data_IF_661278715999
#
_entry.id   IF_661278715999
#
_cell.length_a   1.000
_cell.length_b   1.000
_cell.length_c   1.000
_cell.angle_alpha   90.00
_cell.angle_beta   90.00
_cell.angle_gamma   90.00
#
_symmetry.space_group_name_H-M   'P 1'
#
loop_
_entity.id
_entity.type
_entity.pdbx_description
1 polymer ?
#
# COMPACT_ATOMS: atom_id res chain seq x y z
N UNK A 1 -5.92 11.96 7.92
CA UNK A 1 -7.71 11.64 8.08
C UNK A 1 -8.13 12.09 7.14
N UNK A 2 -8.41 13.02 6.69
CA UNK A 2 -9.49 13.67 5.82
C UNK A 2 -9.02 13.24 4.20
N UNK A 3 -7.62 13.20 3.71
CA UNK A 3 -7.18 12.66 2.48
C UNK A 3 -7.29 10.74 2.41
N UNK A 4 -7.18 10.28 3.43
CA UNK A 4 -7.74 8.83 3.66
C UNK A 4 -8.86 8.33 3.27
N UNK A 5 -10.12 9.28 3.48
CA UNK A 5 -11.60 9.22 3.76
C UNK A 5 -11.85 9.26 1.76
N UNK A 6 -11.17 10.41 1.47
CA UNK A 6 -11.40 10.43 -0.43
C UNK A 6 -10.68 9.80 -1.36
N UNK A 7 -9.80 8.88 -0.49
CA UNK A 7 -9.15 7.77 -1.05
C UNK A 7 -9.70 6.66 -1.61
N UNK A 8 -10.55 5.95 -0.27
CA UNK A 8 -11.18 5.17 -0.04
C UNK A 8 -12.79 5.27 -0.55
N UNK A 9 -13.51 6.25 -0.60
CA UNK A 9 -14.56 6.35 -1.78
C UNK A 9 -14.33 6.60 -3.07
N UNK A 10 -12.98 6.77 -3.37
CA UNK A 10 -12.67 6.99 -5.18
C UNK A 10 -12.38 5.13 -5.15
N UNK A 11 -11.69 5.19 -4.40
CA UNK A 11 -11.21 3.22 -4.52
C UNK A 11 -12.53 2.22 -4.57
N UNK A 12 -13.48 2.64 -3.67
CA UNK A 12 -15.01 2.34 -3.91
C UNK A 12 -15.65 2.70 -5.02
N UNK A 13 -15.87 3.60 -5.44
CA UNK A 13 -16.31 3.98 -7.15
C UNK A 13 -15.39 3.08 -8.03
N UNK A 14 -14.05 3.02 -8.29
CA UNK A 14 -13.49 1.89 -8.84
C UNK A 14 -14.01 0.81 -9.09
N UNK A 15 -13.92 0.10 -7.98
CA UNK A 15 -14.38 -1.32 -7.77
C UNK A 15 -15.74 -1.20 -7.91
N UNK A 16 -17.03 -0.53 -7.63
CA UNK A 16 -18.18 -0.68 -8.16
C UNK A 16 -18.27 -0.75 -9.62
N UNK A 17 -17.67 0.34 -10.39
CA UNK A 17 -17.50 0.41 -11.99
C UNK A 17 -16.89 -1.03 -12.30
N UNK A 18 -15.75 -0.93 -11.87
CA UNK A 18 -15.10 -2.54 -12.55
C UNK A 18 -16.01 -3.74 -12.40
N UNK A 19 -16.82 -3.95 -11.31
CA UNK A 19 -18.17 -5.25 -11.28
C UNK A 19 -18.79 -4.99 -11.70
N UNK A 20 -19.21 -3.71 -12.57
CA UNK A 20 -20.57 -3.27 -13.03
C UNK A 20 -20.03 -3.44 -14.51
N UNK A 21 -18.97 -2.73 -14.85
CA UNK A 21 -18.47 -3.69 -16.41
C UNK A 21 -18.57 -5.27 -16.53
N UNK A 22 -17.92 -5.70 -15.53
CA UNK A 22 -18.25 -7.05 -15.44
C UNK A 22 -18.93 -7.89 -15.60
N UNK A 23 -20.12 -7.38 -14.67
CA UNK A 23 -21.44 -7.27 -15.14
C UNK A 23 -22.23 -7.87 -16.51
N UNK A 24 -22.10 -6.48 -17.05
CA UNK A 24 -22.24 -5.87 -18.06
C UNK A 24 -21.81 -6.85 -19.53
N UNK A 25 -20.40 -7.14 -19.38
CA UNK A 25 -19.63 -8.12 -20.05
C UNK A 25 -20.20 -9.45 -20.15
N UNK A 26 -20.59 -10.02 -19.03
CA UNK A 26 -21.36 -11.80 -19.32
C UNK A 26 -22.65 -10.96 -19.17
N UNK A 27 -23.37 -10.43 -18.78
CA UNK A 27 -24.89 -10.16 -19.57
C UNK A 27 -24.82 -10.32 -21.22
N UNK A 28 -23.64 -9.02 -21.87
CA UNK A 28 -23.70 -9.23 -23.14
C UNK A 28 -23.57 -10.29 -23.89
N UNK A 29 -22.54 -10.94 -23.43
CA UNK A 29 -22.24 -12.18 -23.74
C UNK A 29 -23.13 -13.35 -23.96
N UNK A 30 -24.21 -13.72 -22.63
CA UNK A 30 -25.17 -14.57 -22.51
C UNK A 30 -26.14 -14.35 -23.58
N UNK A 31 -26.29 -12.52 -23.70
CA UNK A 31 -27.55 -12.15 -24.74
C UNK A 31 -27.05 -12.07 -26.19
N UNK A 32 -25.96 -12.23 -26.12
CA UNK A 32 -25.46 -12.43 -27.57
C UNK A 32 -24.99 -13.94 -27.86
N UNK A 33 -25.36 -15.13 -27.10
CA UNK A 33 -25.19 -16.09 -27.30
C UNK A 33 -26.56 -16.44 -27.84
N UNK A 34 -27.84 -16.00 -27.07
CA UNK A 34 -29.53 -16.05 -26.89
C UNK A 34 -29.55 -15.86 -28.51
N UNK A 35 -29.46 -14.40 -29.05
CA UNK A 35 -29.91 -13.72 -30.38
C UNK A 35 -29.21 -13.90 -31.19
N UNK A 36 -28.40 -15.04 -31.17
CA UNK A 36 -27.72 -15.30 -31.85
C UNK A 36 -26.19 -13.61 -32.96
N UNK A 37 -25.98 -13.03 -31.61
CA UNK A 37 -24.97 -12.31 -32.10
C UNK A 37 -23.58 -12.40 -31.68
N UNK A 38 -23.06 -12.48 -32.72
CA UNK A 38 -21.18 -12.69 -32.39
C UNK A 38 -20.56 -11.75 -31.68
N UNK A 39 -20.82 -10.26 -32.00
CA UNK A 39 -19.86 -8.93 -31.79
C UNK A 39 -20.51 -8.68 -30.41
N UNK A 40 -21.68 -9.41 -29.51
CA UNK A 40 -21.45 -9.37 -28.43
C UNK A 40 -20.96 -10.19 -27.07
N UNK A 41 -20.49 -11.60 -28.04
CA UNK A 41 -19.56 -12.64 -27.48
C UNK A 41 -18.00 -12.56 -27.64
N UNK A 42 -17.91 -11.30 -28.76
CA UNK A 42 -16.37 -11.76 -28.97
C UNK A 42 -16.11 -9.96 -28.92
N UNK A 43 -16.90 -8.90 -29.01
CA UNK A 43 -16.42 -7.69 -28.76
C UNK A 43 -16.16 -6.99 -30.47
N UNK A 44 -16.82 -7.74 -31.21
CA UNK A 44 -16.57 -7.50 -32.90
C UNK A 44 -15.08 -7.32 -33.63
N UNK A 45 -14.41 -8.14 -32.72
CA UNK A 45 -13.35 -8.02 -33.47
C UNK A 45 -12.57 -9.21 -33.46
N UNK A 46 -13.43 -9.97 -34.09
CA UNK A 46 -13.45 -11.29 -34.49
C UNK A 46 -12.11 -12.15 -33.29
N UNK A 47 -12.76 -12.18 -31.85
CA UNK A 47 -12.15 -12.55 -30.52
C UNK A 47 -12.63 -13.90 -30.78
N UNK A 48 -12.36 -15.04 -29.85
CA UNK A 48 -12.47 -15.95 -29.41
C UNK A 48 -13.71 -15.94 -28.71
N UNK A 49 -14.67 -16.59 -28.76
CA UNK A 49 -16.21 -16.10 -28.26
C UNK A 49 -16.17 -16.14 -26.65
N UNK A 50 -16.45 -15.21 -25.55
CA UNK A 50 -17.15 -15.68 -24.73
C UNK A 50 -17.59 -16.97 -24.02
N UNK A 51 -17.23 -17.84 -23.68
CA UNK A 51 -18.30 -18.77 -22.61
C UNK A 51 -19.64 -18.86 -22.21
N UNK A 52 -20.98 -19.68 -22.44
CA UNK A 52 -21.76 -19.00 -21.46
C UNK A 52 -21.06 -19.02 -19.99
N UNK A 53 -20.56 -20.07 -19.65
CA UNK A 53 -20.27 -20.56 -18.59
C UNK A 53 -19.38 -19.72 -17.59
N UNK A 54 -18.79 -18.95 -18.24
CA UNK A 54 -17.57 -17.73 -17.83
C UNK A 54 -18.58 -16.40 -17.93
N UNK A 55 -19.33 -16.57 -18.84
CA UNK A 55 -20.15 -15.55 -18.98
C UNK A 55 -21.08 -14.78 -17.49
N UNK A 56 -21.39 -16.43 -17.18
CA UNK A 56 -22.65 -16.82 -16.08
C UNK A 56 -22.00 -16.59 -14.30
N UNK A 57 -20.66 -17.65 -14.53
CA UNK A 57 -19.77 -17.29 -13.48
C UNK A 57 -19.89 -15.54 -13.05
N UNK A 58 -19.25 -15.08 -14.17
CA UNK A 58 -18.73 -13.45 -13.80
C UNK A 58 -20.08 -12.55 -13.74
N UNK A 59 -21.30 -13.08 -14.05
CA UNK A 59 -22.24 -12.37 -13.99
C UNK A 59 -22.50 -12.64 -12.32
N UNK A 60 -22.43 -13.70 -11.56
CA UNK A 60 -22.47 -14.34 -10.51
C UNK A 60 -21.61 -13.71 -9.46
N UNK A 61 -20.50 -13.57 -9.65
CA UNK A 61 -18.99 -13.11 -9.23
C UNK A 61 -19.07 -11.55 -9.13
N UNK A 62 -20.41 -10.56 -9.72
CA UNK A 62 -20.70 -9.33 -9.63
C UNK A 62 -21.71 -8.86 -8.80
N UNK A 63 -22.97 -10.59 -9.19
CA UNK A 63 -23.93 -10.28 -7.99
C UNK A 63 -22.99 -10.90 -6.54
N UNK A 64 -21.97 -11.65 -6.35
CA UNK A 64 -21.96 -12.10 -4.99
C UNK A 64 -21.52 -10.34 -4.83
N UNK A 65 -20.56 -9.57 -5.04
CA UNK A 65 -19.71 -8.36 -4.96
C UNK A 65 -20.90 -7.22 -4.30
N UNK A 66 -21.92 -7.14 -4.87
CA UNK A 66 -22.88 -5.98 -4.89
C UNK A 66 -23.48 -6.62 -3.42
N UNK A 67 -23.94 -7.52 -3.69
CA UNK A 67 -24.58 -8.20 -1.99
C UNK A 67 -23.80 -7.91 -1.00
N UNK A 68 -22.64 -8.13 -1.74
CA UNK A 68 -22.34 -8.18 -0.08
C UNK A 68 -21.96 -6.98 0.47
N UNK A 69 -21.89 -5.69 -0.92
CA UNK A 69 -21.43 -4.63 -0.71
C UNK A 69 -23.05 -3.93 -0.03
N UNK A 70 -24.07 -4.77 -0.03
CA UNK A 70 -25.65 -3.95 0.24
C UNK A 70 -25.59 -4.94 1.91
N UNK A 71 -24.82 -5.52 2.68
CA UNK A 71 -25.30 -6.47 3.67
C UNK A 71 -25.71 -7.22 3.77
N UNK A 72 -25.62 -8.24 2.58
CA UNK A 72 -26.19 -9.40 2.84
C UNK A 72 -25.89 -10.41 2.60
N UNK A 73 -24.92 -10.90 3.14
CA UNK A 73 -23.56 -11.77 3.31
C UNK A 73 -24.36 -13.36 2.64
N UNK A 74 -25.53 -13.64 3.05
CA UNK A 74 -25.70 -14.76 2.77
C UNK A 74 -26.29 -15.59 1.03
N UNK A 75 -26.38 -14.17 0.63
CA UNK A 75 -26.73 -13.86 -0.49
C UNK A 75 -25.22 -13.91 -1.62
N UNK A 76 -24.61 -13.03 -0.63
CA UNK A 76 -23.23 -12.67 -1.52
C UNK A 76 -22.13 -14.62 -1.75
N UNK A 77 -22.46 -14.90 -0.55
CA UNK A 77 -22.02 -16.39 -0.47
C UNK A 77 -22.62 -17.43 -1.53
N UNK A 78 -23.95 -17.13 -1.34
CA UNK A 78 -24.71 -18.17 -2.47
C UNK A 78 -24.47 -17.79 -4.26
N UNK A 79 -24.65 -17.03 -4.16
CA UNK A 79 -24.03 -16.14 -5.73
C UNK A 79 -22.38 -16.68 -5.90
N UNK A 80 -21.65 -16.66 -5.03
CA UNK A 80 -20.30 -16.92 -4.92
C UNK A 80 -19.87 -18.50 -5.39
N UNK A 81 -20.41 -19.03 -4.26
CA UNK A 81 -20.55 -20.93 -4.48
C UNK A 81 -20.91 -20.78 -5.52
N UNK A 82 -22.28 -20.70 -6.01
CA UNK A 82 -22.50 -21.11 -7.86
C UNK A 82 -21.92 -20.95 -8.92
N UNK A 83 -21.20 -19.79 -8.78
CA UNK A 83 -19.98 -19.18 -9.70
C UNK A 83 -18.49 -20.12 -9.31
N UNK A 84 -18.59 -20.49 -8.12
CA UNK A 84 -17.21 -21.43 -8.04
C UNK A 84 -17.70 -22.68 -8.36
N UNK A 85 -19.03 -23.60 -8.04
CA UNK A 85 -19.59 -24.89 -8.77
C UNK A 85 -19.49 -24.78 -10.57
N UNK A 86 -20.01 -23.75 -10.66
CA UNK A 86 -19.57 -23.54 -12.17
C UNK A 86 -18.05 -23.33 -12.66
N UNK A 87 -17.26 -22.99 -12.09
CA UNK A 87 -15.71 -23.03 -12.30
C UNK A 87 -15.12 -24.41 -12.15
N UNK A 88 -15.61 -25.32 -11.07
CA UNK A 88 -15.51 -26.90 -10.58
C UNK A 88 -15.98 -27.61 -11.70
N UNK A 89 -16.82 -27.47 -11.72
CA UNK A 89 -17.80 -28.12 -12.74
C UNK A 89 -17.05 -28.64 -14.46
N UNK A 90 -16.64 -26.91 -14.99
CA UNK A 90 -16.06 -26.76 -16.07
C UNK A 90 -14.67 -27.36 -15.87
N UNK A 91 -13.61 -27.35 -14.70
CA UNK A 91 -12.59 -27.53 -14.43
C UNK A 91 -12.74 -29.22 -14.67
N UNK A 92 -13.58 -30.05 -13.80
CA UNK A 92 -13.76 -31.36 -14.28
C UNK A 92 -13.74 -31.56 -15.51
N UNK A 93 -15.01 -31.11 -16.64
CA UNK A 93 -15.13 -31.70 -17.35
C UNK A 93 -13.90 -31.22 -18.65
N UNK A 94 -13.61 -30.25 -18.47
CA UNK A 94 -11.86 -29.74 -19.12
C UNK A 94 -10.71 -30.98 -19.00
N UNK A 95 -10.40 -31.70 -17.69
CA UNK A 95 -9.44 -31.98 -16.97
C UNK A 95 -9.95 -33.66 -17.15
N UNK A 96 -11.04 -33.90 -16.99
CA UNK A 96 -11.47 -35.70 -16.99
C UNK A 96 -12.31 -36.17 -18.45
N UNK A 97 -12.40 -34.85 -19.36
CA UNK A 97 -12.83 -34.90 -20.43
C UNK A 97 -14.66 -35.65 -20.48
N UNK A 98 -15.10 -35.79 -19.28
CA UNK A 98 -16.41 -35.54 -18.86
C UNK A 98 -17.34 -34.91 -19.57
N UNK A 99 -18.59 -35.30 -20.46
CA UNK A 99 -19.46 -34.27 -21.19
C UNK A 99 -20.74 -33.86 -20.37
N UNK A 100 -20.29 -33.25 -19.15
CA UNK A 100 -21.09 -32.55 -18.10
C UNK A 100 -22.30 -31.18 -18.70
N UNK A 101 -21.66 -30.84 -19.89
CA UNK A 101 -22.47 -30.10 -20.53
C UNK A 101 -22.41 -28.71 -19.95
N UNK A 102 -21.18 -28.41 -18.81
CA UNK A 102 -20.98 -26.83 -18.21
C UNK A 102 -20.72 -26.02 -19.87
N UNK A 103 -20.30 -26.50 -20.91
CA UNK A 103 -20.13 -25.63 -21.76
C UNK A 103 -21.51 -24.82 -22.12
N UNK A 104 -22.94 -24.92 -21.67
CA UNK A 104 -24.21 -24.69 -22.47
C UNK A 104 -23.70 -25.00 -23.76
N UNK A 105 -23.99 -26.02 -24.51
CA UNK A 105 -23.85 -25.83 -26.14
C UNK A 105 -25.31 -25.82 -26.59
N UNK A 106 -26.43 -25.90 -25.90
CA UNK A 106 -27.90 -26.01 -25.90
C UNK A 106 -28.12 -24.33 -26.13
N UNK A 107 -27.47 -23.20 -25.60
CA UNK A 107 -28.04 -22.26 -25.54
C UNK A 107 -27.24 -21.61 -26.81
N UNK A 108 -26.35 -22.15 -27.59
CA UNK A 108 -26.30 -22.01 -29.04
C UNK A 108 -27.05 -22.28 -29.83
N UNK A 109 -27.29 -21.23 -31.02
CA UNK A 109 -28.43 -20.71 -32.48
C UNK A 109 -28.32 -22.31 -32.83
N UNK A 110 -28.83 -22.96 -33.32
CA UNK A 110 -28.67 -24.21 -33.97
C UNK A 110 -27.99 -24.59 -35.39
N UNK A 111 -26.72 -23.36 -35.33
CA UNK A 111 -25.72 -23.57 -36.76
C UNK A 111 -24.34 -24.10 -36.29
N UNK A 112 -23.99 -25.11 -35.17
CA UNK A 112 -22.72 -25.59 -35.46
C UNK A 112 -21.80 -25.27 -34.69
N UNK A 113 -21.94 -23.77 -33.99
CA UNK A 113 -20.88 -23.10 -33.58
C UNK A 113 -20.89 -23.85 -32.01
N UNK A 114 -19.72 -24.58 -32.01
CA UNK A 114 -19.89 -25.01 -30.21
C UNK A 114 -19.26 -23.89 -29.74
N UNK A 115 -19.33 -23.81 -28.37
CA UNK A 115 -19.06 -22.70 -27.44
C UNK A 115 -17.60 -23.10 -26.83
N UNK A 116 -17.18 -22.21 -27.04
CA UNK A 116 -15.55 -22.35 -26.44
C UNK A 116 -15.61 -22.58 -25.00
N UNK A 117 -14.20 -23.70 -24.51
CA UNK A 117 -14.49 -24.63 -23.47
C UNK A 117 -13.40 -23.14 -22.80
N UNK A 118 -13.77 -23.38 -21.27
CA UNK A 118 -12.72 -22.52 -20.31
C UNK A 118 -11.33 -23.39 -19.94
N UNK A 119 -10.45 -22.36 -20.18
CA UNK A 119 -9.02 -23.27 -20.11
C UNK A 119 -9.14 -23.50 -18.49
N UNK A 120 -7.89 -24.23 -18.32
CA UNK A 120 -7.87 -24.18 -16.58
C UNK A 120 -7.53 -23.26 -15.61
N UNK A 121 -6.48 -22.74 -16.65
CA UNK A 121 -6.56 -21.24 -15.90
C UNK A 121 -7.49 -20.47 -15.68
N UNK A 122 -8.60 -19.99 -16.52
CA UNK A 122 -9.99 -19.15 -16.41
C UNK A 122 -10.81 -20.44 -15.13
N UNK A 123 -10.62 -21.34 -15.20
CA UNK A 123 -11.32 -22.07 -13.75
C UNK A 123 -11.11 -21.56 -13.17
N UNK A 124 -9.62 -21.69 -12.81
CA UNK A 124 -8.74 -21.30 -11.74
C UNK A 124 -8.99 -19.84 -10.50
N UNK A 125 -8.89 -18.91 -11.93
CA UNK A 125 -9.36 -17.94 -11.62
C UNK A 125 -10.48 -16.92 -11.41
N UNK A 126 -11.60 -17.99 -11.45
CA UNK A 126 -12.64 -18.06 -11.19
C UNK A 126 -13.29 -18.40 -9.80
N UNK A 127 -13.02 -19.54 -9.60
CA UNK A 127 -12.81 -20.57 -8.10
C UNK A 127 -12.31 -19.10 -6.94
N UNK A 128 -11.35 -18.87 -7.44
CA UNK A 128 -10.20 -18.00 -6.45
C UNK A 128 -10.79 -17.01 -6.22
N UNK A 129 -11.74 -16.05 -7.02
CA UNK A 129 -12.01 -14.92 -7.10
C UNK A 129 -13.79 -15.08 -6.10
N UNK A 130 -13.97 -16.69 -6.83
CA UNK A 130 -15.68 -16.94 -5.99
C UNK A 130 -15.51 -16.79 -4.63
N UNK A 131 -13.70 -18.21 -3.83
CA UNK A 131 -13.88 -17.64 -2.71
C UNK A 131 -13.87 -16.82 -1.68
N UNK A 132 -13.47 -15.58 -2.90
CA UNK A 132 -12.60 -14.58 -1.84
C UNK A 132 -13.86 -13.06 -2.01
N UNK A 133 -14.29 -13.44 -2.69
CA UNK A 133 -15.24 -11.99 -2.92
C UNK A 133 -16.59 -12.09 -2.12
N UNK A 134 -17.25 -12.90 -1.50
CA UNK A 134 -18.07 -12.78 -0.44
C UNK A 134 -17.84 -12.55 1.09
N UNK A 135 -16.38 -13.28 1.34
CA UNK A 135 -15.71 -13.24 2.50
C UNK A 135 -15.72 -12.17 3.25
N UNK A 136 -16.65 -11.99 4.45
CA UNK A 136 -16.53 -10.81 5.36
C UNK A 136 -15.35 -9.75 5.88
N UNK A 137 -14.85 -10.52 7.03
CA UNK A 137 -13.52 -10.89 7.53
C UNK A 137 -12.16 -11.26 6.83
N UNK A 138 -11.06 -10.49 6.89
CA UNK A 138 -10.09 -10.72 5.90
C UNK A 138 -8.97 -11.93 6.73
N UNK A 139 -8.69 -12.95 5.73
CA UNK A 139 -8.04 -13.88 6.22
C UNK A 139 -6.80 -13.54 5.72
N UNK A 140 -5.84 -13.67 6.96
CA UNK A 140 -4.71 -13.42 6.51
C UNK A 140 -3.73 -14.67 5.72
N UNK A 141 -3.13 -14.49 4.68
CA UNK A 141 -2.51 -15.41 4.19
C UNK A 141 -0.93 -14.98 3.64
N UNK A 142 0.10 -15.46 4.19
CA UNK A 142 1.68 -14.86 4.52
C UNK A 142 1.61 -13.85 4.85
N UNK A 143 0.58 -13.06 6.17
CA UNK A 143 0.70 -11.86 6.33
C UNK A 143 0.23 -10.94 5.31
N UNK A 144 -0.56 -11.61 4.41
CA UNK A 144 -1.11 -10.46 3.53
C UNK A 144 -2.56 -10.81 3.40
N UNK A 145 -3.93 -10.27 3.20
CA UNK A 145 -5.48 -10.10 3.08
C UNK A 145 -5.46 -11.02 2.04
N UNK A 146 -5.92 -12.20 1.81
CA UNK A 146 -6.19 -13.27 1.17
C UNK A 146 -7.04 -12.33 -0.39
N UNK A 147 -7.85 -11.22 -0.22
CA UNK A 147 -8.43 -10.65 -1.47
C UNK A 147 -7.12 -9.50 -2.19
N UNK A 148 -6.00 -9.60 -1.45
CA UNK A 148 -5.15 -8.76 -2.37
C UNK A 148 -4.24 -9.44 -2.68
N UNK A 149 -4.13 -11.02 -2.14
CA UNK A 149 -3.21 -11.99 -2.52
C UNK A 149 -4.01 -12.89 -3.97
N UNK A 150 -5.30 -12.90 -4.03
CA UNK A 150 -5.85 -13.69 -4.99
C UNK A 150 -5.96 -12.98 -5.93
N UNK A 151 -6.18 -11.01 -5.75
CA UNK A 151 -6.29 -10.21 -6.77
C UNK A 151 -5.44 -9.94 -7.39
N UNK A 152 -4.03 -10.19 -6.60
CA UNK A 152 -2.67 -10.17 -7.86
C UNK A 152 -2.63 -11.31 -8.94
N UNK A 153 -2.87 -12.52 -8.18
CA UNK A 153 -2.60 -13.66 -8.93
C UNK A 153 -3.40 -13.45 -9.62
N UNK A 154 -4.39 -13.31 -10.00
CA UNK A 154 -5.63 -13.63 -11.04
C UNK A 154 -5.43 -12.38 -11.88
N UNK A 155 -5.26 -11.61 -11.35
CA UNK A 155 -4.31 -10.33 -12.13
C UNK A 155 -3.72 -10.15 -12.95
N UNK A 156 -2.24 -10.98 -12.26
CA UNK A 156 -1.37 -11.92 -13.67
C UNK A 156 -1.62 -12.76 -14.21
N UNK A 157 -2.75 -13.47 -14.00
CA UNK A 157 -3.15 -14.38 -15.21
C UNK A 157 -3.86 -13.80 -15.96
N UNK A 158 -4.74 -12.95 -15.77
CA UNK A 158 -5.71 -12.49 -16.95
C UNK A 158 -4.72 -11.02 -17.43
N UNK A 159 -3.53 -10.48 -17.23
CA UNK A 159 -2.65 -9.55 -17.73
C UNK A 159 -1.54 -10.40 -18.40
N UNK A 160 -1.70 -11.37 -18.19
CA UNK A 160 -0.32 -12.51 -19.52
C UNK A 160 -1.12 -13.25 -19.92
N UNK A 161 -2.65 -12.94 -20.00
CA UNK A 161 -4.04 -14.09 -21.37
C UNK A 161 -4.15 -12.63 -21.91
N UNK A 162 -4.66 -11.68 -21.87
CA UNK A 162 -4.41 -10.36 -22.52
C UNK A 162 -3.28 -10.16 -23.45
N UNK A 163 -1.65 -10.36 -23.26
CA UNK A 163 -0.35 -9.84 -23.24
C UNK A 163 -0.71 -10.85 -24.84
N UNK A 164 -0.82 -12.28 -23.95
CA UNK A 164 -0.84 -13.36 -25.00
C UNK A 164 -1.75 -13.14 -26.01
N UNK A 165 -2.73 -12.94 -25.87
CA UNK A 165 -3.85 -12.65 -27.32
C UNK A 165 -3.44 -11.16 -28.17
N UNK A 166 -2.77 -10.18 -27.42
CA UNK A 166 -2.71 -8.82 -28.20
C UNK A 166 -1.14 -9.22 -28.98
N UNK A 167 -0.39 -9.98 -28.52
CA UNK A 167 0.94 -10.04 -29.14
C UNK A 167 0.46 -10.82 -30.80
N UNK A 168 -0.55 -11.54 -30.86
CA UNK A 168 -0.66 -12.58 -31.96
C UNK A 168 0.43 -13.28 -32.63
N UNK A 169 1.75 -13.77 -31.54
CA UNK A 169 2.60 -13.96 -32.37
C UNK A 169 3.22 -15.00 -31.51
N UNK A 170 3.04 -15.07 -30.27
CA UNK A 170 3.09 -16.26 -29.30
C UNK A 170 1.63 -17.58 -29.85
N UNK A 171 2.06 -17.81 -31.06
CA UNK A 171 1.34 -19.45 -30.87
C UNK A 171 0.48 -19.99 -29.99
N UNK A 172 0.22 -19.19 -29.10
CA UNK A 172 -0.22 -20.34 -27.63
C UNK A 172 -1.33 -21.03 -28.30
N UNK A 173 -2.07 -21.28 -29.83
CA UNK A 173 -2.64 -22.14 -30.34
C UNK A 173 -1.77 -23.43 -30.28
N UNK A 174 -0.78 -23.87 -30.15
CA UNK A 174 -0.31 -25.04 -30.01
C UNK A 174 0.58 -25.14 -28.51
N UNK A 175 0.98 -24.54 -28.15
CA UNK A 175 2.06 -24.29 -26.65
C UNK A 175 1.63 -24.40 -25.18
N UNK A 176 0.29 -23.98 -25.52
CA UNK A 176 -0.29 -23.36 -23.52
C UNK A 176 -1.72 -23.18 -23.62
N UNK A 177 -2.55 -24.59 -24.08
CA UNK A 177 -4.20 -24.43 -24.04
C UNK A 177 -4.66 -24.31 -22.68
N UNK A 178 -3.24 -24.24 -21.54
CA UNK A 178 -3.45 -23.64 -20.00
C UNK A 178 -4.35 -22.15 -19.92
N UNK A 179 -3.63 -21.13 -20.73
CA UNK A 179 -3.90 -20.11 -20.55
C UNK A 179 -5.39 -19.58 -21.37
N UNK A 180 -5.98 -20.36 -22.39
CA UNK A 180 -7.00 -20.17 -23.60
C UNK A 180 -8.00 -18.96 -22.84
N UNK A 181 -8.10 -17.92 -22.51
CA UNK A 181 -8.70 -17.12 -22.55
C UNK A 181 -9.39 -16.44 -23.73
N UNK A 182 -11.13 -15.89 -23.71
CA UNK A 182 -11.51 -14.97 -24.41
C UNK A 182 -11.03 -14.08 -24.51
N UNK A 183 -10.64 -12.72 -24.99
CA UNK A 183 -10.76 -11.47 -25.10
C UNK A 183 -11.44 -11.04 -24.06
N UNK A 184 -12.79 -11.27 -24.31
CA UNK A 184 -13.99 -10.67 -23.46
C UNK A 184 -13.51 -11.12 -21.85
N UNK A 185 -13.28 -12.10 -21.87
CA UNK A 185 -13.22 -12.91 -20.35
C UNK A 185 -12.02 -12.57 -20.04
N UNK A 186 -10.51 -12.45 -20.36
CA UNK A 186 -9.17 -11.84 -19.97
C UNK A 186 -10.16 -10.12 -19.55
N UNK A 187 -10.35 -9.66 -19.87
CA UNK A 187 -11.17 -8.37 -19.91
C UNK A 187 -11.62 -8.14 -18.54
N UNK A 188 -12.69 -9.32 -18.29
CA UNK A 188 -13.76 -8.89 -17.33
C UNK A 188 -13.09 -9.76 -16.27
N UNK A 189 -12.11 -10.71 -16.37
CA UNK A 189 -11.11 -11.34 -14.86
C UNK A 189 -10.22 -9.98 -14.74
N UNK A 190 -9.89 -9.58 -15.68
CA UNK A 190 -8.82 -8.18 -15.04
C UNK A 190 -9.27 -7.28 -14.28
N UNK A 191 -10.36 -6.58 -14.93
CA UNK A 191 -11.63 -5.87 -14.07
C UNK A 191 -12.12 -6.09 -12.53
N UNK A 192 -12.41 -7.69 -12.74
CA UNK A 192 -12.88 -8.35 -11.46
C UNK A 192 -11.46 -8.11 -10.27
N UNK A 193 -10.51 -8.85 -10.70
CA UNK A 193 -9.22 -8.88 -10.02
C UNK A 193 -8.93 -7.12 -9.37
N UNK A 194 -8.59 -5.90 -10.40
CA UNK A 194 -8.68 -4.44 -10.17
C UNK A 194 -9.52 -4.05 -9.12
N UNK A 195 -10.91 -4.23 -8.93
CA UNK A 195 -12.17 -4.40 -8.73
C UNK A 195 -12.31 -4.66 -7.08
N UNK A 196 -11.89 -6.03 -7.13
CA UNK A 196 -11.28 -6.58 -5.61
C UNK A 196 -10.16 -6.01 -5.11
N UNK A 197 -9.28 -5.73 -5.47
CA UNK A 197 -8.12 -5.02 -5.06
C UNK A 197 -8.62 -3.55 -4.54
N UNK A 198 -9.42 -2.86 -5.47
CA UNK A 198 -10.18 -1.24 -4.92
C UNK A 198 -11.01 -1.46 -3.43
N UNK A 199 -11.75 -2.76 -3.68
CA UNK A 199 -13.08 -3.01 -2.81
C UNK A 199 -12.51 -2.97 -1.15
N UNK A 200 -11.45 -3.42 -1.44
CA UNK A 200 -10.69 -3.83 -0.08
C UNK A 200 -9.17 -3.65 -0.33
N UNK A 201 -8.42 -2.28 -0.10
CA UNK A 201 -7.12 -2.11 -0.42
C UNK A 201 -6.26 -2.19 0.64
N UNK A 202 -5.20 -2.92 0.72
CA UNK A 202 -4.29 -3.53 1.44
C UNK A 202 -3.44 -2.56 2.33
N UNK A 203 -3.39 -2.53 3.40
CA UNK A 203 -2.47 -1.32 4.26
C UNK A 203 -0.92 -1.11 3.47
N UNK A 204 -0.83 -1.74 2.57
CA UNK A 204 0.36 -1.79 1.92
C UNK A 204 0.34 -0.55 1.14
N UNK A 205 -1.02 -1.40 0.23
CA UNK A 205 -1.72 -0.56 -1.47
C UNK A 205 -2.39 1.00 -0.34
N UNK A 206 -2.76 1.22 0.58
CA UNK A 206 -3.18 2.33 1.06
C UNK A 206 -1.80 3.22 1.63
N UNK A 207 -1.22 2.87 1.76
CA UNK A 207 -0.17 3.48 2.42
C UNK A 207 0.98 4.20 1.10
N UNK A 208 1.13 3.00 0.48
CA UNK A 208 1.78 3.25 -1.28
C UNK A 208 1.05 4.43 -1.54
N UNK A 209 -0.47 4.18 -1.73
CA UNK A 209 -1.40 5.62 -2.89
C UNK A 209 -1.21 6.76 -1.78
N UNK A 210 -1.58 6.51 -0.38
CA UNK A 210 -1.41 7.84 0.28
C UNK A 210 -0.58 8.59 1.14
N UNK A 211 0.67 7.63 1.51
CA UNK A 211 1.78 8.38 1.80
C UNK A 211 3.05 9.27 1.03
N UNK A 212 3.14 10.29 1.67
CA UNK A 212 3.52 11.03 1.34
C UNK A 212 5.28 10.68 1.41
N UNK A 213 5.91 9.36 1.46
CA UNK A 213 7.00 9.31 1.72
C UNK A 213 7.79 8.90 0.52
N UNK A 214 9.28 8.94 0.38
CA UNK A 214 9.81 8.83 -0.92
C UNK A 214 9.50 7.42 -1.77
N UNK A 215 9.09 6.81 -0.64
CA UNK A 215 9.21 5.37 -1.09
C UNK A 215 7.61 5.00 -1.75
N UNK A 216 6.49 5.45 -1.31
CA UNK A 216 5.48 5.73 -1.70
C UNK A 216 5.34 6.26 -3.15
N UNK A 217 6.01 7.31 -3.60
CA UNK A 217 6.18 7.89 -4.51
C UNK A 217 7.46 7.33 -5.78
N UNK A 218 8.06 6.33 -4.96
CA UNK A 218 8.88 5.35 -6.10
C UNK A 218 8.32 4.49 -6.89
N UNK A 219 7.35 3.61 -6.00
CA UNK A 219 6.74 2.80 -6.48
C UNK A 219 5.51 3.14 -7.55
N UNK A 220 4.81 4.15 -7.03
CA UNK A 220 3.65 4.45 -7.73
C UNK A 220 3.87 4.95 -8.93
N UNK A 221 5.24 5.16 -9.35
CA UNK A 221 5.76 5.78 -11.36
C UNK A 221 6.44 4.26 -11.63
N UNK A 222 7.51 3.67 -10.92
CA UNK A 222 8.59 2.95 -11.24
C UNK A 222 7.51 1.58 -11.50
N UNK A 223 6.45 1.15 -10.21
CA UNK A 223 5.89 -0.20 -10.51
C UNK A 223 4.88 -0.18 -12.22
N UNK A 224 3.96 0.70 -12.21
CA UNK A 224 3.28 0.47 -13.77
C UNK A 224 4.73 0.95 -14.71
N UNK A 225 5.34 1.56 -14.74
CA UNK A 225 6.30 1.93 -15.84
C UNK A 225 6.84 0.45 -16.17
N UNK A 226 7.72 -0.01 -14.83
CA UNK A 226 8.63 -1.34 -14.82
C UNK A 226 7.64 -2.31 -16.34
N UNK A 227 6.33 -2.44 -15.87
CA UNK A 227 5.31 -3.44 -17.00
C UNK A 227 4.79 -2.67 -18.06
N UNK A 228 4.54 -1.37 -17.76
CA UNK A 228 4.24 -0.41 -19.41
C UNK A 228 5.17 -0.24 -19.81
N UNK A 229 6.41 -0.12 -20.16
CA UNK A 229 7.15 0.36 -20.85
C UNK A 229 7.68 -0.85 -21.49
N UNK A 230 8.37 -2.06 -20.98
CA UNK A 230 8.54 -2.88 -21.97
C UNK A 230 6.95 -3.83 -23.13
N UNK A 231 6.33 -3.92 -22.31
CA UNK A 231 4.88 -4.32 -23.28
C UNK A 231 4.47 -3.16 -24.33
N UNK A 232 4.88 -1.81 -24.35
CA UNK A 232 4.76 -0.79 -25.23
C UNK A 232 5.84 -0.74 -26.30
N UNK A 233 6.86 -1.33 -25.99
CA UNK A 233 8.35 -1.47 -26.53
C UNK A 233 8.14 -2.55 -27.51
N UNK A 234 7.24 -3.92 -26.98
CA UNK A 234 7.00 -4.78 -27.27
C UNK A 234 6.47 -4.94 -28.21
N UNK A 235 4.88 -4.34 -28.27
CA UNK A 235 3.80 -3.67 -29.07
C UNK A 235 4.40 -2.96 -30.61
N UNK A 236 5.22 -1.85 -30.29
CA UNK A 236 5.94 -0.77 -31.27
C UNK A 236 6.62 -1.82 -32.13
N UNK A 237 7.61 -2.73 -31.72
CA UNK A 237 8.44 -3.81 -31.91
C UNK A 237 7.59 -4.81 -32.99
N UNK A 238 6.62 -5.34 -32.72
CA UNK A 238 5.79 -6.63 -33.45
C UNK A 238 5.57 -5.98 -34.63
N UNK A 239 4.57 -4.74 -34.18
CA UNK A 239 4.08 -3.49 -35.30
C UNK A 239 5.31 -3.47 -36.39
N UNK A 240 6.12 -2.47 -36.42
CA UNK A 240 7.23 -2.12 -37.31
C UNK A 240 7.47 -3.90 -38.05
N UNK A 241 7.88 -4.85 -37.36
CA UNK A 241 8.21 -6.39 -37.87
C UNK A 241 7.30 -6.85 -39.10
N UNK A 242 5.99 -6.46 -38.67
CA UNK A 242 4.92 -6.89 -39.52
C UNK A 242 4.46 -5.91 -40.30
N UNK A 243 4.78 -4.92 -41.01
CA UNK A 243 5.18 -3.70 -41.73
C UNK A 243 6.32 -3.64 -42.70
N UNK A 244 7.35 -4.83 -42.16
CA UNK A 244 8.68 -5.14 -43.10
C UNK A 244 9.40 -4.15 -42.83
N UNK A 245 9.42 -3.24 -41.85
CA UNK A 245 10.85 -2.05 -41.26
C UNK A 245 12.00 -2.61 -40.90
N UNK A 246 11.36 -4.06 -40.37
CA UNK A 246 12.69 -4.31 -40.07
C UNK A 246 12.62 -6.09 -39.87
N UNK A 247 13.66 -6.55 -40.02
CA UNK A 247 13.94 -7.75 -39.72
C UNK A 247 13.88 -8.84 -38.09
N UNK A 248 13.41 -9.58 -38.22
CA UNK A 248 13.21 -10.44 -36.08
C UNK A 248 14.46 -9.90 -35.81
N UNK A 249 15.69 -10.45 -36.21
CA UNK A 249 17.16 -10.86 -35.43
C UNK A 249 17.30 -8.66 -35.04
N UNK A 250 16.86 -7.80 -35.90
CA UNK A 250 17.44 -6.81 -35.37
C UNK A 250 16.51 -6.08 -34.36
N UNK A 251 15.11 -5.99 -34.65
CA UNK A 251 13.94 -5.65 -33.87
C UNK A 251 14.04 -6.33 -32.06
N UNK A 252 14.65 -7.76 -32.26
CA UNK A 252 15.28 -8.42 -31.13
C UNK A 252 16.35 -7.37 -30.35
N UNK A 253 17.08 -7.41 -31.48
CA UNK A 253 18.42 -6.55 -30.61
C UNK A 253 18.37 -4.78 -30.61
N UNK A 254 17.43 -4.45 -31.02
CA UNK A 254 16.82 -3.07 -30.65
C UNK A 254 16.22 -2.80 -29.58
N UNK A 255 15.21 -4.46 -29.12
CA UNK A 255 14.29 -4.19 -27.94
C UNK A 255 15.34 -4.53 -26.98
N UNK A 256 16.00 -5.17 -26.99
CA UNK A 256 17.00 -5.31 -25.75
C UNK A 256 17.82 -4.17 -25.00
N UNK A 257 18.28 -3.44 -26.08
CA UNK A 257 19.01 -2.47 -26.25
C UNK A 257 18.52 -1.41 -25.32
N UNK A 258 16.94 -0.96 -25.69
CA UNK A 258 15.87 0.07 -25.84
C UNK A 258 15.77 -0.98 -23.66
N UNK A 259 15.55 -1.55 -23.81
CA UNK A 259 15.17 -2.14 -22.34
C UNK A 259 16.41 -2.13 -21.41
N UNK A 260 17.68 -2.76 -21.54
CA UNK A 260 18.88 -2.33 -20.82
C UNK A 260 19.32 -0.59 -20.46
N UNK A 261 18.97 0.34 -21.72
CA UNK A 261 18.88 1.17 -21.58
C UNK A 261 17.31 2.42 -20.70
N UNK A 262 16.24 1.65 -20.56
CA UNK A 262 15.30 1.79 -19.82
C UNK A 262 15.46 1.57 -18.84
N UNK A 263 15.61 0.08 -17.98
CA UNK A 263 16.15 -0.62 -16.95
C UNK A 263 17.19 0.25 -15.99
N UNK A 264 18.61 0.58 -17.00
CA UNK A 264 19.43 1.20 -16.49
C UNK A 264 19.21 2.40 -15.91
N UNK A 265 18.62 3.23 -16.60
CA UNK A 265 17.65 4.89 -16.62
C UNK A 265 17.20 4.72 -15.33
N UNK A 266 16.08 3.64 -14.90
CA UNK A 266 15.25 3.24 -13.97
C UNK A 266 16.20 2.92 -12.61
N UNK A 267 17.09 2.23 -12.94
CA UNK A 267 18.01 2.05 -11.49
C UNK A 267 18.72 3.02 -11.06
N UNK A 268 19.29 4.04 -12.22
CA UNK A 268 19.92 5.31 -11.76
C UNK A 268 19.43 6.12 -10.78
N UNK A 269 17.62 6.29 -11.66
CA UNK A 269 16.91 6.80 -10.80
C UNK A 269 16.85 6.64 -9.49
N UNK A 270 16.01 5.49 -9.05
CA UNK A 270 15.98 4.84 -8.14
C UNK A 270 17.12 5.45 -7.27
N UNK A 271 18.65 4.78 -7.52
CA UNK A 271 19.51 5.26 -6.16
C UNK A 271 19.65 6.82 -5.99
N UNK A 272 19.38 7.38 -7.29
CA UNK A 272 19.54 9.07 -6.65
C UNK A 272 18.62 9.59 -5.61
N UNK A 273 17.46 8.52 -6.38
CA UNK A 273 16.05 9.12 -5.15
C UNK A 273 16.64 8.67 -3.70
N UNK A 274 17.41 7.47 -3.60
CA UNK A 274 17.51 7.19 -2.41
C UNK A 274 18.50 7.64 -1.75
N UNK A 275 19.67 8.31 -2.42
CA UNK A 275 20.66 9.10 -1.91
C UNK A 275 20.21 10.25 -1.43
N UNK A 276 19.54 10.89 -2.38
CA UNK A 276 18.80 12.59 -1.68
C UNK A 276 18.11 12.56 -0.51
N UNK A 277 17.26 11.06 -0.35
CA UNK A 277 16.41 10.85 0.89
C UNK A 277 17.44 10.46 1.83
N UNK A 278 18.64 9.82 1.92
CA UNK A 278 19.41 9.65 2.60
C UNK A 278 19.93 11.28 3.36
N UNK A 279 20.19 12.07 2.22
CA UNK A 279 21.01 12.96 2.31
C UNK A 279 20.51 14.15 3.28
N UNK A 280 18.95 14.54 2.99
CA UNK A 280 17.87 14.72 3.32
C UNK A 280 18.13 14.48 5.05
N UNK A 281 18.29 12.89 5.26
CA UNK A 281 17.70 12.74 7.24
C UNK A 281 19.33 13.12 7.66
N UNK A 282 19.86 13.15 6.66
CA UNK A 282 21.34 13.03 7.40
C UNK A 282 21.58 14.81 7.72
N UNK A 283 21.44 15.70 7.17
CA UNK A 283 20.91 17.18 7.21
C UNK A 283 20.18 17.43 8.43
N UNK A 284 19.00 16.68 8.53
CA UNK A 284 17.76 16.85 9.49
C UNK A 284 18.33 16.64 10.73
N UNK A 285 19.13 15.31 10.74
CA UNK A 285 19.96 15.03 12.14
C UNK A 285 21.30 16.12 12.60
N UNK A 286 22.23 16.20 11.60
CA UNK A 286 23.00 17.46 11.71
C UNK A 286 22.72 18.74 12.66
N UNK A 287 21.29 19.00 11.91
CA UNK A 287 20.99 20.02 11.87
C UNK A 287 20.17 19.98 13.37
N UNK A 288 19.25 18.97 13.75
CA UNK A 288 19.19 18.94 15.33
C UNK A 288 20.32 18.82 16.51
N UNK A 289 21.50 18.12 16.06
CA UNK A 289 22.68 18.08 16.50
C UNK A 289 23.10 19.04 16.90
N UNK A 290 23.53 20.35 16.02
CA UNK A 290 23.86 21.86 16.51
C UNK A 290 22.99 22.71 16.72
N UNK A 291 21.68 22.66 17.25
CA UNK A 291 20.79 23.01 17.53
C UNK A 291 20.90 22.85 19.21
N UNK A 292 21.35 21.35 19.87
CA UNK A 292 21.06 20.83 20.82
C UNK A 292 22.84 21.41 21.46
N UNK A 293 23.93 21.30 20.77
CA UNK A 293 24.89 22.04 21.27
C UNK A 293 25.11 23.41 21.23
N UNK A 294 24.61 23.69 20.20
CA UNK A 294 24.42 25.75 20.53
C UNK A 294 24.05 25.86 21.95
N UNK A 295 22.22 25.16 22.05
CA UNK A 295 21.72 25.44 23.48
C UNK A 295 22.24 25.19 24.65
N UNK A 296 23.20 23.71 24.44
CA UNK A 296 24.22 23.53 25.90
C UNK A 296 25.10 24.68 25.73
N UNK A 297 26.13 25.38 25.13
CA UNK A 297 27.17 26.06 24.59
C UNK A 297 26.14 27.79 25.60
N UNK A 298 25.19 28.13 24.59
CA UNK A 298 24.53 29.23 25.22
C UNK A 298 23.90 29.43 26.91
N UNK A 299 23.77 28.41 27.01
CA UNK A 299 23.60 27.76 28.41
C UNK A 299 24.77 27.83 29.26
N UNK A 300 25.43 27.22 29.04
CA UNK A 300 26.77 27.05 29.75
C UNK A 300 27.86 28.29 29.70
N UNK A 301 27.35 29.55 28.91
CA UNK A 301 28.47 31.19 28.83
C UNK A 301 27.09 32.02 29.38
N UNK A 302 26.36 31.89 30.23
CA UNK A 302 25.44 32.58 30.67
C UNK A 302 25.95 32.86 32.05
N UNK A 303 26.61 33.77 32.80
CA UNK A 303 27.46 33.84 34.08
C UNK A 303 26.40 33.33 35.27
N UNK A 304 25.41 33.81 35.08
CA UNK A 304 24.21 33.16 35.81
C UNK A 304 23.80 31.52 36.04
N UNK A 305 23.65 31.91 37.21
CA UNK A 305 23.17 30.01 37.52
C UNK A 305 22.25 29.19 37.08
N UNK A 306 22.37 28.70 35.96
CA UNK A 306 21.36 27.97 35.63
C UNK A 306 20.61 26.62 35.47
N UNK A 307 19.74 25.97 35.96
CA UNK A 307 19.29 24.86 36.31
C UNK A 307 18.26 24.38 35.84
N UNK A 308 18.07 23.62 34.81
CA UNK A 308 16.92 23.27 34.34
C UNK A 308 16.12 21.41 34.58
N UNK A 309 14.95 21.40 35.16
CA UNK A 309 14.51 20.16 35.89
C UNK A 309 13.15 19.59 34.97
N UNK A 310 13.05 18.26 35.17
CA UNK A 310 11.84 17.67 34.55
C UNK A 310 10.25 18.13 35.41
N UNK A 311 9.35 17.70 35.12
CA UNK A 311 7.86 18.46 35.34
C UNK A 311 7.70 17.39 37.02
N UNK A 312 8.80 16.85 37.47
CA UNK A 312 8.55 16.28 38.73
C UNK A 312 9.39 17.08 39.48
N UNK A 313 10.31 18.29 39.25
CA UNK A 313 11.16 18.72 40.26
C UNK A 313 12.63 18.43 39.92
N UNK A 314 12.97 17.26 39.31
CA UNK A 314 14.39 16.18 39.01
C UNK A 314 15.31 17.37 38.72
N UNK A 315 16.29 17.32 39.02
CA UNK A 315 17.75 18.07 38.12
C UNK A 315 17.71 17.39 37.01
N UNK A 316 18.04 18.21 35.88
CA UNK A 316 17.95 17.54 34.20
C UNK A 316 19.78 18.05 33.71
N UNK A 317 19.79 19.48 34.17
CA UNK A 317 20.84 20.03 33.42
C UNK A 317 21.85 20.89 34.43
N UNK A 318 22.56 21.38 34.48
CA UNK A 318 23.21 22.33 35.28
C UNK A 318 24.71 23.13 34.66
N UNK A 319 24.23 24.52 34.34
CA UNK A 319 25.21 24.60 33.61
C UNK A 319 26.89 25.46 34.75
N UNK A 320 28.05 25.88 33.62
CA UNK A 320 28.72 26.00 34.57
C UNK A 320 28.71 26.96 35.83
N UNK A 321 28.26 28.09 35.67
CA UNK A 321 28.13 28.96 36.82
C UNK A 321 27.13 28.57 37.86
N UNK A 322 26.33 28.08 37.73
CA UNK A 322 25.58 27.11 38.61
C UNK A 322 26.58 25.89 39.61
N UNK A 323 27.09 25.10 38.64
CA UNK A 323 28.19 24.21 39.58
C UNK A 323 28.78 25.04 39.94
N UNK A 324 29.44 26.48 39.60
CA UNK A 324 30.44 27.04 40.79
C UNK A 324 29.22 27.98 41.90
N UNK A 325 28.83 27.99 41.26
CA UNK A 325 27.50 28.90 43.11
C UNK A 325 26.91 27.90 43.98
N UNK A 326 26.19 26.33 43.71
CA UNK A 326 26.41 25.92 44.15
C UNK A 326 27.06 24.71 44.99
N UNK A 327 28.28 24.13 44.10
CA UNK A 327 29.16 23.36 44.54
C UNK A 327 28.90 22.06 44.30
N UNK A 328 28.08 21.89 42.76
CA UNK A 328 27.33 20.92 42.59
C UNK A 328 28.07 20.55 41.53
N UNK A 329 28.37 19.08 41.28
CA UNK A 329 28.85 18.79 39.35
C UNK A 329 27.70 18.10 39.00
N UNK A 330 27.68 18.51 38.00
CA UNK A 330 26.57 18.33 37.41
C UNK A 330 26.02 16.64 37.08
N UNK A 331 26.95 15.75 36.79
CA UNK A 331 27.22 14.56 37.01
C UNK A 331 26.65 14.21 38.25
N UNK A 332 27.10 14.58 39.45
CA UNK A 332 26.26 14.51 40.69
C UNK A 332 24.99 15.17 41.02
N UNK A 333 24.54 15.96 40.36
CA UNK A 333 23.09 16.52 40.45
C UNK A 333 22.46 16.14 40.22
N UNK A 334 22.18 14.94 38.35
CA UNK A 334 21.76 14.89 37.80
C UNK A 334 20.47 13.64 38.28
N UNK A 335 19.32 14.13 37.97
CA UNK A 335 18.14 12.96 38.66
C UNK A 335 17.99 13.28 40.08
N UNK A 336 18.49 14.24 40.95
CA UNK A 336 18.27 14.51 42.26
C UNK A 336 17.20 15.60 42.27
N UNK A 337 15.79 15.56 43.38
CA UNK A 337 15.51 16.80 43.31
C UNK A 337 16.15 18.39 43.43
N UNK A 338 15.29 19.33 42.97
CA UNK A 338 16.26 20.42 43.18
C UNK A 338 16.73 21.03 44.66
N UNK A 339 15.64 20.59 45.42
CA UNK A 339 15.53 21.18 46.61
C UNK A 339 16.77 20.30 47.80
N UNK A 340 17.03 19.20 47.13
CA UNK A 340 18.51 18.63 47.67
C UNK A 340 19.73 19.91 47.00
N UNK A 341 19.45 20.45 45.99
CA UNK A 341 20.71 21.08 45.91
C UNK A 341 20.43 22.74 45.92
N UNK A 342 19.24 23.15 45.90
CA UNK A 342 19.20 24.65 46.38
C UNK A 342 18.39 24.73 47.21
N UNK A 343 19.56 25.19 48.60
CA UNK A 343 18.96 25.34 49.84
C UNK A 343 19.10 27.40 49.80
N UNK A 344 17.92 27.70 49.43
CA UNK A 344 17.47 29.12 49.66
C UNK A 344 17.49 29.68 50.87
N UNK A 345 17.77 30.50 51.48
CA UNK A 345 17.18 31.66 52.29
C UNK A 345 17.66 33.08 52.13
N UNK A 346 16.38 33.94 53.26
CA UNK A 346 16.68 35.37 53.38
C UNK A 346 18.07 35.60 54.05
N UNK A 347 18.84 36.67 53.12
CA UNK A 347 19.93 37.37 53.91
C UNK A 347 19.79 37.78 54.81
N UNK A 348 18.17 39.15 55.11
CA UNK A 348 18.08 39.78 56.12
C UNK A 348 17.59 38.70 57.22
N UNK A 349 16.86 37.77 57.13
CA UNK A 349 17.09 37.37 58.35
C UNK A 349 17.38 35.88 58.82
N UNK A 350 18.25 35.44 57.97
CA UNK A 350 18.32 33.25 57.70
C UNK A 350 17.48 32.95 57.85
N UNK A 351 16.46 32.87 57.62
CA UNK A 351 15.58 31.74 57.32
C UNK A 351 15.27 31.42 56.37
N UNK A 352 14.66 30.02 56.02
CA UNK A 352 14.96 29.13 54.62
C UNK A 352 13.40 29.34 54.00
N UNK A 353 13.98 30.27 52.40
CA UNK A 353 13.33 30.33 51.70
C UNK A 353 12.77 29.04 50.91
N UNK A 354 10.95 29.07 50.46
CA UNK A 354 10.95 27.66 50.11
C UNK A 354 11.26 28.27 48.65
N UNK A 355 11.60 26.99 47.67
CA UNK A 355 11.61 26.85 46.06
C UNK A 355 10.64 27.77 45.66
N UNK A 356 10.76 28.74 44.83
CA UNK A 356 10.13 29.41 43.59
C UNK A 356 9.81 28.03 42.48
N UNK A 357 10.56 27.20 41.89
CA UNK A 357 10.26 26.09 41.39
C UNK A 357 8.75 25.65 41.80
N UNK A 358 8.40 25.30 42.89
CA UNK A 358 7.11 24.52 43.29
C UNK A 358 5.79 25.12 43.00
N UNK A 359 5.99 26.88 43.06
CA UNK A 359 4.95 27.24 42.88
C UNK A 359 4.83 27.92 41.23
N UNK A 360 5.75 27.69 40.71
CA UNK A 360 6.25 27.84 39.41
C UNK A 360 5.11 26.53 38.18
N UNK A 361 5.74 25.81 39.20
CA UNK A 361 4.71 24.27 38.62
C UNK A 361 3.41 23.90 38.59
N UNK A 362 3.16 24.63 39.77
CA UNK A 362 1.90 24.59 40.23
C UNK A 362 0.65 25.75 39.42
N UNK A 363 1.34 27.06 39.28
CA UNK A 363 0.80 27.68 38.87
C UNK A 363 1.08 28.35 37.23
N UNK A 364 2.08 27.21 36.60
CA UNK A 364 2.51 27.03 35.40
C UNK A 364 2.82 28.30 34.91
N UNK A 365 3.25 29.37 35.93
CA UNK A 365 4.09 30.99 35.65
C UNK A 365 5.14 31.09 36.47
N UNK A 366 5.90 31.76 35.73
CA UNK A 366 7.08 32.53 36.18
C UNK A 366 6.85 33.08 37.88
N UNK A 367 8.08 32.33 38.67
CA UNK A 367 7.94 32.28 40.07
C UNK A 367 9.12 32.97 40.68
N UNK A 368 9.08 34.26 41.37
CA UNK A 368 10.62 34.46 42.05
C UNK A 368 10.70 34.56 43.82
N UNK A 369 11.76 33.89 44.07
CA UNK A 369 11.81 33.93 45.22
C UNK A 369 11.55 35.10 46.03
N UNK A 370 11.12 35.64 47.05
CA UNK A 370 10.98 37.11 48.15
C UNK A 370 11.87 36.91 49.11
N UNK A 371 12.32 38.24 49.09
CA UNK A 371 13.30 38.77 50.14
C UNK A 371 14.65 38.71 49.23
N UNK A 372 15.52 38.52 49.98
CA UNK A 372 16.91 38.85 49.32
C UNK A 372 17.15 37.23 49.30
N UNK A 373 17.36 36.69 48.31
CA UNK A 373 17.32 35.41 48.20
C UNK A 373 18.73 35.05 48.01
N UNK A 374 19.48 34.11 48.71
CA UNK A 374 20.74 33.59 49.04
C UNK A 374 20.81 31.97 48.90
N UNK A 375 22.04 31.79 47.98
CA UNK A 375 21.99 30.05 47.70
C UNK A 375 23.66 29.63 48.96
N UNK A 376 23.37 28.18 49.57
CA UNK A 376 23.81 27.92 50.53
C UNK A 376 24.98 26.96 49.38
N UNK A 377 26.25 27.26 49.36
CA UNK A 377 27.06 26.52 48.84
C UNK A 377 27.69 24.95 49.90
N UNK A 378 27.42 23.90 48.75
CA UNK A 378 27.28 22.89 49.67
C UNK A 378 28.56 22.57 50.41
N UNK A 379 29.92 22.82 50.04
CA UNK A 379 30.72 23.17 51.48
C UNK A 379 30.44 23.35 52.70
N UNK A 380 29.51 24.53 52.89
CA UNK A 380 28.97 25.42 53.84
C UNK A 380 27.99 24.77 54.32
N UNK A 381 27.12 23.55 53.78
CA UNK A 381 25.60 23.13 54.16
C UNK A 381 26.03 22.12 55.33
N UNK A 382 27.46 21.77 55.86
CA UNK A 382 27.72 21.35 56.73
C UNK A 382 27.95 21.48 58.07
N UNK A 383 27.74 22.75 58.19
CA UNK A 383 27.70 24.12 59.42
C UNK A 383 26.65 24.28 59.55
N UNK A 384 25.53 24.67 59.28
CA UNK A 384 24.10 24.45 58.91
C UNK A 384 23.25 23.62 59.61
N UNK A 385 22.90 22.98 60.55
CA UNK A 385 21.85 21.94 60.69
C UNK A 385 20.83 22.30 59.91
N UNK A 386 19.75 20.94 59.30
CA UNK A 386 18.28 21.10 58.65
C UNK A 386 17.58 21.72 60.16
N UNK A 387 17.29 22.87 60.20
CA UNK A 387 15.90 23.35 60.93
C UNK A 387 14.53 23.01 60.68
#
# INVERSE_FOLDING_TARGET
MRTSATLLERLARVSRAAFGIVAALGAAAIWGWVLGVPALRDLGADFAPMSPAAALALVLLATSFFAAERGRPRSARVAAALAATIGVLTLAETLAGLPIGMSFHWLAPGGGEMPARLSIAACITLILLALVTPLERERLVFRAPATSVVAAIVGAVAFFALLGLSLRVLRFDIAAPLLGFSAPAAVATMLAAIGLAAARPSEWLLDTLASKRTGAVVTRWLLPAAFVVPIAVGWMRLYAEREGLFGEAFGMALFTLVMIAWFSSLILWVARTLDQAAAQRAQAEGAATEQREWLQVTLASIGDGVIATDASGRVRFLNAAAQRLTGWRAAEAAGRPLDELLALYDERDGKSLRNPLNAALQTRAAAAAGGEPAVLRRARRARYPRG
#
